data_IF_703987029852
#
_entry.id   IF_703987029852
#
_cell.length_a   1.000
_cell.length_b   1.000
_cell.length_c   1.000
_cell.angle_alpha   90.00
_cell.angle_beta   90.00
_cell.angle_gamma   90.00
#
_symmetry.space_group_name_H-M   'P 1'
#
loop_
_entity.id
_entity.type
_entity.pdbx_description
1 polymer ?
#
# COMPACT_ATOMS: atom_id res chain seq x y z
N UNK A 1 5.76 -9.67 13.10
CA UNK A 1 6.27 -7.72 13.42
C UNK A 1 6.18 -7.22 11.87
N UNK A 2 5.26 -5.96 12.21
CA UNK A 2 5.44 -5.18 10.59
C UNK A 2 7.04 -4.32 10.06
N UNK A 3 6.93 -4.52 9.00
CA UNK A 3 8.63 -4.40 8.37
C UNK A 3 8.48 -2.69 7.84
N UNK A 4 8.59 -1.51 9.04
CA UNK A 4 8.10 0.03 8.66
C UNK A 4 8.93 1.11 8.78
N UNK A 5 10.85 -0.01 8.76
CA UNK A 5 11.74 0.40 8.58
C UNK A 5 12.57 1.45 7.85
N UNK A 6 13.45 2.22 7.96
CA UNK A 6 14.11 2.49 6.93
C UNK A 6 15.05 1.38 6.45
N UNK A 7 15.67 0.09 7.28
CA UNK A 7 16.03 -0.72 7.30
C UNK A 7 15.61 -2.23 6.43
N UNK A 8 14.18 -2.11 6.81
CA UNK A 8 13.41 -3.40 6.47
C UNK A 8 12.18 -2.64 7.04
N UNK A 9 11.60 -1.86 5.81
CA UNK A 9 10.34 -1.02 4.93
C UNK A 9 9.74 -2.39 4.43
N UNK A 10 9.69 -3.65 4.16
CA UNK A 10 8.67 -4.29 2.96
C UNK A 10 7.58 -4.26 3.33
N UNK A 11 7.07 -3.75 4.26
CA UNK A 11 5.03 -3.59 4.88
C UNK A 11 5.14 -1.80 4.22
N UNK A 12 5.76 -1.62 4.36
CA UNK A 12 5.83 -0.08 4.70
C UNK A 12 5.83 0.13 2.96
N UNK A 13 6.37 -0.10 2.31
CA UNK A 13 6.92 -0.07 1.26
C UNK A 13 5.66 -0.48 0.09
N UNK A 14 4.96 -1.91 0.42
CA UNK A 14 3.88 -2.56 0.02
C UNK A 14 2.72 -1.47 -0.20
N UNK A 15 2.22 -1.33 1.03
CA UNK A 15 1.05 -0.53 1.56
C UNK A 15 1.47 1.23 0.62
N UNK A 16 2.51 1.58 0.69
CA UNK A 16 2.78 2.87 -0.10
C UNK A 16 2.86 2.66 -1.96
N UNK A 17 3.06 1.32 -2.54
CA UNK A 17 2.70 0.99 -3.97
C UNK A 17 1.22 0.86 -3.92
N UNK A 18 0.69 0.36 -2.85
CA UNK A 18 -0.68 -0.16 -3.05
C UNK A 18 -1.56 1.04 -3.47
N UNK A 19 -1.45 2.14 -2.30
CA UNK A 19 -1.76 3.37 -2.64
C UNK A 19 -1.46 4.16 -4.07
N UNK A 20 -0.67 4.35 -3.96
CA UNK A 20 0.06 4.72 -4.92
C UNK A 20 -0.25 4.06 -6.69
N UNK A 21 -0.69 2.73 -6.34
CA UNK A 21 -1.66 1.92 -8.15
C UNK A 21 -2.96 2.37 -7.53
N UNK A 22 -3.47 3.14 -6.49
CA UNK A 22 -4.93 3.15 -6.44
C UNK A 22 -5.27 1.30 -5.77
N UNK A 23 -5.24 1.04 -5.86
CA UNK A 23 -5.31 -0.43 -4.96
C UNK A 23 -6.04 -0.03 -3.95
N UNK A 24 -5.34 0.94 -2.78
CA UNK A 24 -5.94 1.37 -1.97
C UNK A 24 -6.07 2.85 -2.08
N UNK A 25 -7.33 3.08 -1.02
CA UNK A 25 -7.27 4.63 -1.01
C UNK A 25 -6.50 5.30 0.31
N UNK A 26 -6.68 6.70 0.67
CA UNK A 26 -5.78 7.34 1.37
C UNK A 26 -6.62 6.60 2.77
N UNK A 27 -7.77 6.16 2.89
CA UNK A 27 -8.52 6.24 4.21
C UNK A 27 -7.95 4.41 4.45
N UNK A 28 -8.06 3.90 3.36
CA UNK A 28 -7.72 2.63 3.70
C UNK A 28 -6.34 2.03 4.20
N UNK A 29 -5.07 2.93 3.65
CA UNK A 29 -3.80 3.27 4.00
C UNK A 29 -3.80 3.89 5.65
N UNK A 30 -4.57 4.49 5.85
CA UNK A 30 -4.78 5.06 7.48
C UNK A 30 -5.16 3.54 7.94
N UNK A 31 -6.08 2.87 8.07
CA UNK A 31 -6.61 1.95 9.07
C UNK A 31 -5.80 1.02 8.94
N UNK A 32 -4.80 0.60 7.79
CA UNK A 32 -3.55 -0.43 7.92
C UNK A 32 -2.21 0.66 8.92
N UNK A 33 -2.23 1.72 8.84
CA UNK A 33 -1.56 2.36 9.45
C UNK A 33 -1.92 2.16 11.17
N UNK A 34 -3.28 2.68 11.39
CA UNK A 34 -3.59 2.27 12.84
C UNK A 34 -3.55 0.68 13.26
N UNK A 35 -3.64 -0.24 12.36
CA UNK A 35 -3.20 -1.55 12.41
C UNK A 35 -1.50 -1.89 12.78
N UNK A 36 -0.79 -0.68 12.79
CA UNK A 36 0.27 -1.20 12.62
C UNK A 36 0.76 -0.42 14.17
N UNK A 37 -0.06 0.60 14.68
CA UNK A 37 -0.05 1.44 16.17
C UNK A 37 -0.18 -0.04 16.92
N UNK A 38 -1.86 -0.59 17.08
CA UNK A 38 -2.08 -1.63 17.40
C UNK A 38 -1.34 -3.02 17.43
N UNK A 39 -0.50 -3.16 16.57
CA UNK A 39 0.16 -4.80 16.66
C UNK A 39 1.50 -4.74 17.00
N UNK A 40 2.04 -3.42 17.41
CA UNK A 40 3.34 -3.20 17.62
C UNK A 40 3.56 -2.37 19.28
N UNK A 41 4.80 -2.79 20.24
CA UNK A 41 5.31 -2.14 21.01
C UNK A 41 5.32 -0.28 21.11
N UNK A 42 4.93 0.32 21.89
CA UNK A 42 4.95 1.75 21.20
C UNK A 42 6.06 2.42 21.19
N UNK A 43 7.62 1.32 21.57
CA UNK A 43 8.69 2.00 21.84
C UNK A 43 9.35 1.96 20.34
N UNK A 44 8.51 0.58 19.48
CA UNK A 44 9.09 0.21 18.08
C UNK A 44 8.24 1.06 17.01
N UNK A 45 7.50 1.98 17.22
CA UNK A 45 6.75 3.05 16.35
C UNK A 45 7.57 3.86 16.30
N UNK A 46 7.95 4.17 15.17
CA UNK A 46 8.49 5.56 14.45
C UNK A 46 7.33 6.88 14.69
N UNK A 47 7.67 8.16 14.80
CA UNK A 47 6.79 9.04 14.95
C UNK A 47 6.48 9.30 13.36
N UNK A 48 6.68 8.98 12.48
CA UNK A 48 6.63 9.08 11.38
C UNK A 48 5.25 8.63 10.62
N UNK A 49 5.24 8.10 11.40
CA UNK A 49 3.37 6.31 11.17
C UNK A 49 2.56 7.73 12.11
N UNK A 50 2.52 8.38 13.08
CA UNK A 50 1.31 9.28 13.44
C UNK A 50 1.34 10.17 11.96
N UNK A 51 2.50 10.87 12.13
CA UNK A 51 2.38 11.89 10.94
C UNK A 51 1.66 11.55 9.37
N UNK A 52 1.75 9.75 9.29
CA UNK A 52 1.32 9.25 7.85
C UNK A 52 -0.20 9.11 8.27
N UNK A 53 -0.60 8.58 9.55
CA UNK A 53 -2.04 9.06 9.99
C UNK A 53 -2.57 10.21 9.80
N UNK A 54 -2.00 11.40 10.41
CA UNK A 54 -2.37 12.84 10.37
C UNK A 54 -2.77 13.45 8.76
N UNK A 55 -1.87 12.76 7.62
CA UNK A 55 -2.25 13.17 6.49
C UNK A 55 -3.38 13.05 5.39
N UNK A 56 -3.71 14.31 5.10
CA UNK A 56 -5.45 14.58 5.07
C UNK A 56 -5.21 14.38 3.44
N UNK A 57 -4.57 14.67 2.90
CA UNK A 57 -4.22 14.74 1.79
C UNK A 57 -2.78 15.43 0.76
N UNK A 58 -2.51 15.16 -0.58
CA UNK A 58 -1.15 14.60 -1.21
C UNK A 58 -0.10 13.64 -0.85
N UNK A 59 -0.65 12.71 -1.64
CA UNK A 59 0.12 11.13 -1.72
C UNK A 59 1.41 11.53 -1.91
N UNK A 60 1.72 12.65 -2.90
CA UNK A 60 3.21 12.65 -2.65
C UNK A 60 3.95 13.19 -1.65
N UNK A 61 3.70 13.54 -0.90
CA UNK A 61 4.11 14.18 0.65
C UNK A 61 4.98 13.03 1.73
N UNK A 62 3.96 11.84 1.01
CA UNK A 62 4.73 10.39 2.04
C UNK A 62 6.27 10.62 1.98
N UNK A 63 7.01 10.26 1.13
CA UNK A 63 8.11 10.25 0.91
C UNK A 63 9.21 11.25 1.41
N UNK A 64 8.14 12.42 1.74
CA UNK A 64 8.89 13.86 2.43
C UNK A 64 8.67 13.29 3.94
N UNK A 65 7.70 12.61 4.38
CA UNK A 65 7.27 12.90 5.95
C UNK A 65 8.25 11.57 6.16
N UNK A 66 8.57 10.44 5.56
CA UNK A 66 9.00 10.07 5.99
C UNK A 66 10.96 9.87 5.63
N UNK A 67 11.57 10.82 5.27
CA UNK A 67 12.40 11.56 4.89
C UNK A 67 13.26 10.02 4.54
N UNK A 68 12.79 8.92 3.59
CA UNK A 68 13.59 7.74 3.25
C UNK A 68 12.24 7.12 2.40
N UNK A 69 13.11 6.50 1.15
CA UNK A 69 11.84 5.72 0.42
C UNK A 69 11.96 4.33 0.62
N UNK A 70 10.84 3.53 1.15
CA UNK A 70 10.95 2.25 2.15
C UNK A 70 11.84 0.98 0.51
N UNK A 71 12.05 -0.37 1.16
CA UNK A 71 13.19 -0.90 0.21
C UNK A 71 12.09 -1.50 -0.32
N UNK A 72 11.59 -2.16 -1.66
CA UNK A 72 10.67 -2.65 -2.30
C UNK A 72 11.57 -3.72 -3.02
N UNK A 73 10.18 -5.02 -2.59
CA UNK A 73 10.29 -6.45 -2.63
C UNK A 73 9.85 -6.71 -4.01
N UNK A 74 9.01 -5.64 -4.68
CA UNK A 74 8.31 -5.77 -5.90
C UNK A 74 9.20 -5.91 -7.30
N UNK A 75 8.44 -6.66 -7.93
CA UNK A 75 9.13 -6.83 -9.22
C UNK A 75 8.03 -5.59 -10.32
N UNK A 76 8.43 -5.53 -11.45
CA UNK A 76 7.53 -4.91 -11.92
C UNK A 76 6.13 -5.58 -12.08
N UNK A 77 6.29 -7.23 -12.53
CA UNK A 77 4.93 -7.38 -12.80
C UNK A 77 4.28 -7.50 -11.40
N UNK A 78 4.97 -7.57 -10.40
CA UNK A 78 4.04 -7.80 -9.11
C UNK A 78 3.55 -6.23 -9.00
N UNK A 79 4.08 -5.18 -9.50
CA UNK A 79 3.49 -4.00 -9.51
C UNK A 79 2.50 -3.84 -10.16
N UNK A 80 2.48 -3.78 -11.72
CA UNK A 80 1.30 -3.90 -12.10
C UNK A 80 0.25 -4.43 -12.21
N UNK A 81 0.40 -5.93 -11.20
CA UNK A 81 -0.19 -6.69 -10.56
C UNK A 81 -1.56 -5.53 -9.98
N UNK A 82 -0.60 -4.90 -8.93
CA UNK A 82 -0.89 -3.69 -8.07
C UNK A 82 -2.16 -2.97 -8.95
N UNK A 83 -1.46 -2.29 -9.99
CA UNK A 83 -3.15 -1.49 -10.91
C UNK A 83 -3.64 -2.18 -11.05
N UNK A 84 -3.31 -3.55 -11.17
CA UNK A 84 -4.85 -4.80 -11.75
C UNK A 84 -5.93 -4.73 -11.03
N UNK A 85 -5.63 -4.79 -9.30
CA UNK A 85 -6.37 -4.62 -8.36
C UNK A 85 -6.73 -3.59 -8.24
N UNK A 86 -6.28 -2.30 -8.87
CA UNK A 86 -7.36 -0.98 -8.34
C UNK A 86 -8.45 -1.74 -9.80
N UNK A 87 -8.16 -1.49 -10.89
CA UNK A 87 -9.50 -2.36 -12.39
C UNK A 87 -9.73 -2.80 -11.47
N UNK A 88 -9.99 -4.07 -10.65
CA UNK A 88 -10.60 -5.06 -10.40
C UNK A 88 -11.43 -4.58 -9.45
N UNK A 89 -10.98 -3.96 -8.34
CA UNK A 89 -11.82 -3.38 -7.46
C UNK A 89 -12.95 -1.74 -8.12
N UNK A 90 -12.91 -1.53 -9.51
CA UNK A 90 -13.83 -1.09 -10.00
C UNK A 90 -13.35 0.94 -9.81
N UNK A 91 -11.81 1.10 -9.34
CA UNK A 91 -11.59 1.63 -9.14
C UNK A 91 -11.05 2.83 -10.48
N UNK A 92 -11.71 4.15 -10.48
CA UNK A 92 -11.44 4.91 -11.62
C UNK A 92 -9.69 5.46 -11.67
N UNK A 93 -8.49 4.89 -12.59
CA UNK A 93 -7.17 4.67 -12.24
C UNK A 93 -6.88 5.72 -13.45
N UNK A 94 -6.62 7.00 -12.83
CA UNK A 94 -5.93 8.28 -13.80
C UNK A 94 -4.52 7.82 -14.22
N UNK A 95 -4.51 7.95 -15.37
CA UNK A 95 -3.23 7.70 -16.30
C UNK A 95 -2.61 6.06 -15.26
N UNK A 96 -3.16 5.57 -15.63
CA UNK A 96 -2.52 4.13 -15.15
C UNK A 96 -0.98 3.98 -15.99
N UNK A 97 0.24 3.33 -15.34
CA UNK A 97 1.36 2.85 -15.99
C UNK A 97 1.28 1.88 -17.28
N UNK A 98 0.04 0.90 -17.14
CA UNK A 98 -0.22 -0.22 -18.21
C UNK A 98 -1.29 -0.39 -18.28
N UNK A 99 -1.92 -0.42 -19.75
CA UNK A 99 -3.52 -0.81 -19.86
C UNK A 99 -4.15 -1.93 -18.65
N UNK A 100 -5.14 -1.70 -18.66
CA UNK A 100 -6.07 -2.32 -17.80
C UNK A 100 -5.82 -3.89 -18.09
N UNK A 101 -5.64 -4.38 -19.58
CA UNK A 101 -5.84 -5.91 -20.00
C UNK A 101 -4.40 -6.27 -19.47
N UNK A 102 -3.48 -5.68 -19.67
CA UNK A 102 -2.03 -6.05 -18.98
C UNK A 102 -1.61 -5.89 -17.40
N UNK A 103 -2.44 -4.60 -17.27
CA UNK A 103 -2.79 -5.03 -15.77
C UNK A 103 -3.40 -6.22 -14.78
N UNK A 104 -4.39 -6.83 -15.66
CA UNK A 104 -5.44 -7.63 -15.05
C UNK A 104 -4.55 -9.02 -15.56
N UNK A 105 -4.11 -8.98 -16.61
CA UNK A 105 -3.30 -10.16 -16.78
C UNK A 105 -1.61 -10.69 -15.62
N UNK A 106 -1.16 -9.21 -15.77
CA UNK A 106 0.34 -9.10 -14.53
C UNK A 106 -0.75 -9.32 -12.97
N UNK A 107 -1.74 -9.59 -12.75
CA UNK A 107 -2.47 -9.86 -11.53
C UNK A 107 -2.35 -11.21 -10.83
N UNK A 108 -2.86 -11.74 -12.73
CA UNK A 108 -3.84 -13.29 -12.87
C UNK A 108 -2.10 -14.23 -12.51
N UNK A 109 -1.33 -13.16 -13.08
CA UNK A 109 0.14 -13.70 -13.08
C UNK A 109 0.57 -14.02 -11.72
N UNK A 110 0.37 -13.48 -10.53
CA UNK A 110 0.83 -13.22 -9.07
C UNK A 110 -0.36 -13.48 -8.25
N UNK A 111 -0.55 -14.63 -7.91
CA UNK A 111 -1.80 -14.59 -7.02
C UNK A 111 -0.74 -14.10 -5.79
N UNK A 112 -0.28 -14.19 -5.55
CA UNK A 112 0.71 -13.63 -4.06
C UNK A 112 1.03 -12.70 -3.59
N UNK A 113 0.89 -11.58 -4.87
CA UNK A 113 0.56 -10.35 -4.70
C UNK A 113 -0.85 -10.04 -4.30
N UNK A 114 -1.88 -10.88 -4.60
CA UNK A 114 -3.11 -10.26 -4.38
C UNK A 114 -3.44 -10.74 -2.85
N UNK A 115 -2.67 -12.21 -2.40
CA UNK A 115 -3.10 -12.64 -1.57
C UNK A 115 -2.54 -11.71 -0.15
N UNK A 116 -1.13 -10.92 -0.79
CA UNK A 116 -0.08 -9.83 0.26
C UNK A 116 -1.30 -8.43 0.52
N UNK A 117 -1.89 -8.39 -0.71
CA UNK A 117 -3.21 -7.00 -0.52
C UNK A 117 -3.99 -7.47 0.16
N UNK A 118 -4.76 -8.57 0.35
CA UNK A 118 -5.98 -9.35 1.09
C UNK A 118 -5.25 -8.89 2.51
N UNK A 119 -4.19 -8.71 3.11
CA UNK A 119 -4.07 -8.73 4.37
C UNK A 119 -3.56 -7.52 4.87
N UNK A 120 -4.03 -6.58 3.79
CA UNK A 120 -4.69 -4.79 3.81
C UNK A 120 -6.20 -4.75 4.59
N UNK A 121 -6.13 -4.38 5.36
CA UNK A 121 -7.82 -3.58 5.82
C UNK A 121 -7.84 -2.75 4.58
N UNK A 122 -9.30 -3.12 4.11
CA UNK A 122 -10.06 -2.26 3.14
C UNK A 122 -11.42 -2.56 3.53
N UNK A 123 -12.38 -1.37 2.76
CA UNK A 123 -13.37 -0.47 2.98
C UNK A 123 -14.35 -2.01 2.98
N UNK A 124 -13.87 -3.00 2.13
CA UNK A 124 -14.89 -4.16 1.80
C UNK A 124 -14.68 -5.09 3.05
N UNK A 125 -13.65 -5.17 4.25
CA UNK A 125 -13.32 -6.05 4.86
C UNK A 125 -13.86 -5.01 5.81
N UNK A 126 -14.17 -3.58 5.90
CA UNK A 126 -14.67 -3.22 7.52
C UNK A 126 -16.09 -3.45 7.74
N UNK A 127 -16.73 -3.98 6.67
CA UNK A 127 -18.02 -3.88 6.56
C UNK A 127 -18.39 -5.15 6.63
N UNK A 128 -18.09 -5.85 7.54
CA UNK A 128 -17.96 -7.38 8.29
C UNK A 128 -18.70 -7.42 9.56
#
# INVERSE_FOLDING_TARGET
MWKITKEQGQDLSFATYCLLSAAINLQEFKLWLEKVVLDMPIDNIHFYIFDLIDLKEGVGDIYNILDFVPNSDLSKDQDDALTGIAFLRGIDVYDPPVSKEKALKALKKHPETFAKFLSLPTAETQTQ
#
